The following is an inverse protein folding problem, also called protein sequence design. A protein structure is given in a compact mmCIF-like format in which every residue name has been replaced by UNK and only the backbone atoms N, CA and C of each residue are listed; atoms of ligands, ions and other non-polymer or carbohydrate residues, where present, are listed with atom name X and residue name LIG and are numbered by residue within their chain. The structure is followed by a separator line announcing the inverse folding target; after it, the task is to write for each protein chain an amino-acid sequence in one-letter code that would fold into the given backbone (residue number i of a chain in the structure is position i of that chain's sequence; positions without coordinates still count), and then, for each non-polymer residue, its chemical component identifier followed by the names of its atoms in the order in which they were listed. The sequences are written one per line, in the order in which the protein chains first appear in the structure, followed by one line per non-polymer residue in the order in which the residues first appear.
data_IF_877674408564
#
_entry.id   IF_877674408564
#
_cell.length_a   1.000
_cell.length_b   1.000
_cell.length_c   1.000
_cell.angle_alpha   90.00
_cell.angle_beta   90.00
_cell.angle_gamma   90.00
#
_symmetry.space_group_name_H-M   'P 1'
#
loop_
_entity.id
_entity.type
_entity.pdbx_description
1 polymer ?
#
# COMPACT_ATOMS: atom_id res chain seq x y z
N UNK A 1 21.04 29.23 -61.76
CA UNK A 1 21.21 30.38 -60.39
C UNK A 1 19.87 31.08 -60.32
N UNK A 2 19.88 32.02 -61.13
CA UNK A 2 18.72 32.86 -61.45
C UNK A 2 17.04 32.26 -61.05
N UNK A 3 16.89 31.02 -61.81
CA UNK A 3 15.72 31.11 -61.74
C UNK A 3 15.43 30.06 -59.80
N UNK A 4 16.73 29.44 -59.54
CA UNK A 4 16.67 29.43 -58.04
C UNK A 4 15.87 30.26 -57.41
N UNK A 5 16.65 31.34 -57.43
CA UNK A 5 17.20 32.63 -56.12
C UNK A 5 15.54 33.02 -56.65
N UNK A 6 14.70 32.96 -57.71
CA UNK A 6 13.43 33.72 -58.22
C UNK A 6 12.45 32.52 -56.76
N UNK A 7 12.46 31.21 -57.11
CA UNK A 7 11.64 30.21 -56.24
C UNK A 7 11.72 30.59 -54.66
N UNK A 8 13.08 30.50 -54.15
CA UNK A 8 13.62 30.51 -52.76
C UNK A 8 12.81 31.73 -52.14
N UNK A 9 13.21 33.32 -53.29
CA UNK A 9 12.28 34.45 -52.87
C UNK A 9 10.96 34.09 -52.60
N UNK A 10 10.55 33.73 -53.71
CA UNK A 10 8.72 33.75 -53.69
C UNK A 10 8.11 32.86 -52.76
N UNK A 11 8.85 31.44 -52.58
CA UNK A 11 8.40 30.63 -51.72
C UNK A 11 9.11 30.83 -50.50
N UNK A 12 9.42 31.03 -50.01
CA UNK A 12 10.16 30.91 -48.40
C UNK A 12 11.05 32.63 -48.49
N UNK A 13 10.73 33.85 -49.29
CA UNK A 13 11.10 34.93 -48.49
C UNK A 13 12.71 35.07 -48.24
N UNK A 14 13.39 34.33 -49.41
CA UNK A 14 14.70 34.13 -49.04
C UNK A 14 15.27 35.19 -49.82
N UNK A 15 16.32 35.86 -49.00
CA UNK A 15 17.25 36.99 -50.22
C UNK A 15 18.75 37.13 -49.80
N UNK A 16 19.68 37.49 -50.23
CA UNK A 16 20.75 37.47 -50.15
C UNK A 16 21.16 37.92 -48.80
N UNK A 17 20.21 39.45 -48.67
CA UNK A 17 20.37 39.87 -47.48
C UNK A 17 20.00 39.81 -46.26
N UNK A 18 18.81 38.76 -46.37
CA UNK A 18 18.67 38.06 -45.23
C UNK A 18 19.21 36.82 -44.80
N UNK A 19 19.82 36.26 -45.88
CA UNK A 19 20.53 35.13 -45.73
C UNK A 19 21.71 35.26 -44.87
N UNK A 20 22.36 36.75 -45.61
CA UNK A 20 23.95 36.97 -44.71
C UNK A 20 23.74 37.76 -43.40
N UNK A 21 22.23 37.78 -42.75
CA UNK A 21 21.91 38.55 -41.93
C UNK A 21 21.64 37.35 -40.77
N UNK A 22 21.04 36.34 -41.66
CA UNK A 22 20.97 35.17 -40.59
C UNK A 22 22.41 34.20 -40.14
N UNK A 23 23.24 34.35 -41.17
CA UNK A 23 24.56 33.88 -40.99
C UNK A 23 24.94 34.39 -39.49
N UNK A 24 24.86 36.06 -40.04
CA UNK A 24 25.90 36.90 -38.47
C UNK A 24 25.02 36.45 -37.28
N UNK A 25 23.36 36.23 -37.56
CA UNK A 25 22.45 35.84 -35.99
C UNK A 25 23.20 34.67 -35.85
N UNK A 26 23.27 33.64 -36.12
CA UNK A 26 23.75 32.31 -36.22
C UNK A 26 24.59 32.37 -36.02
N UNK A 27 25.68 33.17 -36.01
CA UNK A 27 27.55 32.92 -35.83
C UNK A 27 27.33 33.52 -34.34
N UNK A 28 26.81 34.26 -34.28
CA UNK A 28 26.59 35.32 -32.44
C UNK A 28 25.94 34.09 -31.69
N UNK A 29 24.59 33.78 -32.04
CA UNK A 29 24.87 32.58 -31.37
C UNK A 29 25.86 31.24 -31.04
N UNK A 30 26.22 31.13 -31.72
CA UNK A 30 27.02 29.86 -32.19
C UNK A 30 28.40 30.48 -30.57
N UNK A 31 28.88 31.76 -31.14
CA UNK A 31 29.39 32.29 -30.11
C UNK A 31 28.63 32.71 -28.58
N UNK A 32 27.73 33.11 -28.77
CA UNK A 32 27.11 33.29 -27.30
C UNK A 32 27.19 31.35 -26.72
N UNK A 33 26.75 30.43 -26.75
CA UNK A 33 26.74 29.27 -26.67
C UNK A 33 28.23 28.79 -26.14
N UNK A 34 29.15 28.79 -27.09
CA UNK A 34 30.35 28.66 -26.93
C UNK A 34 31.21 29.56 -25.70
N UNK A 35 30.50 30.46 -25.42
CA UNK A 35 30.60 31.51 -24.23
C UNK A 35 30.09 30.84 -23.01
N UNK A 36 29.34 30.69 -23.16
CA UNK A 36 27.88 29.34 -22.31
C UNK A 36 28.65 28.63 -21.85
N UNK A 37 29.10 27.88 -22.99
CA UNK A 37 30.00 26.35 -22.33
C UNK A 37 31.21 26.86 -21.53
N UNK A 38 31.76 27.47 -21.65
CA UNK A 38 33.06 27.97 -20.74
C UNK A 38 32.26 28.50 -19.27
N UNK A 39 30.91 28.49 -18.83
CA UNK A 39 30.58 28.53 -17.67
C UNK A 39 29.79 26.93 -17.39
N UNK A 40 30.47 26.29 -16.49
CA UNK A 40 30.29 25.02 -16.51
C UNK A 40 29.28 24.98 -15.96
N UNK A 41 28.30 24.30 -15.86
CA UNK A 41 26.46 24.15 -15.18
C UNK A 41 27.03 23.63 -14.54
N UNK A 42 28.27 23.18 -13.98
CA UNK A 42 28.76 22.33 -12.22
C UNK A 42 29.00 23.80 -11.42
N UNK A 43 29.27 24.58 -11.54
CA UNK A 43 29.56 25.96 -10.77
C UNK A 43 28.23 26.42 -10.18
N UNK A 44 27.10 25.95 -10.55
CA UNK A 44 25.86 26.35 -9.73
C UNK A 44 25.80 25.19 -7.97
N UNK A 45 25.93 24.29 -8.49
CA UNK A 45 26.67 22.78 -7.38
C UNK A 45 27.80 22.97 -6.20
N UNK A 46 27.81 23.67 -5.33
CA UNK A 46 28.82 23.33 -4.54
C UNK A 46 29.61 21.99 -4.46
N UNK A 47 31.15 21.51 -5.11
CA UNK A 47 31.25 20.36 -5.23
C UNK A 47 31.93 19.77 -3.79
N UNK A 48 30.75 19.15 -3.07
CA UNK A 48 31.07 18.49 -1.59
C UNK A 48 31.27 17.51 -1.65
N UNK A 49 32.91 17.28 -2.31
CA UNK A 49 33.16 15.68 -2.00
C UNK A 49 33.16 15.63 -0.40
N UNK A 50 31.87 15.04 -0.21
CA UNK A 50 31.64 13.79 0.43
C UNK A 50 32.45 12.48 -0.11
N UNK A 51 32.87 12.27 0.71
CA UNK A 51 33.56 10.27 0.28
C UNK A 51 32.40 9.47 0.75
N UNK A 52 31.60 9.66 -0.14
CA UNK A 52 30.27 8.45 -0.07
C UNK A 52 31.19 7.29 -0.56
N UNK A 53 31.14 6.47 0.79
CA UNK A 53 31.08 5.03 0.73
C UNK A 53 30.46 4.31 -0.21
N UNK A 54 30.85 3.37 -1.00
CA UNK A 54 30.31 3.09 -2.20
C UNK A 54 28.30 2.64 -1.99
N UNK A 55 27.58 3.33 -2.24
CA UNK A 55 26.25 2.74 -1.98
C UNK A 55 25.90 2.99 -3.31
N UNK A 56 25.93 2.08 -4.68
CA UNK A 56 25.92 2.17 -5.75
C UNK A 56 24.35 1.87 -5.56
N UNK A 57 22.95 3.07 -5.51
CA UNK A 57 21.24 2.31 -5.76
C UNK A 57 21.60 2.24 -7.40
N UNK A 58 21.85 0.99 -7.61
CA UNK A 58 21.05 0.59 -8.92
C UNK A 58 19.68 0.43 -8.95
N UNK A 59 19.15 2.24 -9.00
CA UNK A 59 17.60 1.87 -9.88
C UNK A 59 18.19 1.86 -11.40
N UNK A 60 17.30 0.80 -11.48
CA UNK A 60 17.17 0.45 -13.17
C UNK A 60 16.26 -0.82 -13.11
N UNK A 61 16.89 -2.02 -12.48
CA UNK A 61 16.41 -3.34 -13.00
C UNK A 61 15.30 -3.79 -11.95
N UNK A 62 15.88 -3.61 -10.63
CA UNK A 62 14.75 -4.02 -9.29
C UNK A 62 13.15 -3.50 -9.45
N UNK A 63 13.18 -2.18 -9.49
CA UNK A 63 11.57 -1.86 -10.13
C UNK A 63 11.08 -2.32 -10.54
N UNK A 64 11.45 -2.71 -11.87
CA UNK A 64 10.76 -3.61 -12.82
C UNK A 64 10.35 -5.36 -12.29
N UNK A 65 11.00 -5.71 -11.80
CA UNK A 65 10.86 -7.44 -11.29
C UNK A 65 10.18 -7.04 -10.33
N UNK A 66 10.06 -5.92 -9.17
CA UNK A 66 9.37 -6.10 -8.00
C UNK A 66 7.87 -5.57 -8.79
N UNK A 67 7.68 -4.77 -9.76
CA UNK A 67 6.28 -4.76 -10.54
C UNK A 67 5.83 -6.17 -10.68
N UNK A 68 6.96 -6.66 -11.01
CA UNK A 68 5.95 -8.18 -12.19
C UNK A 68 5.71 -9.63 -11.01
N UNK A 69 6.27 -9.40 -9.75
CA UNK A 69 6.33 -10.57 -8.73
C UNK A 69 5.41 -9.99 -7.63
N UNK A 70 4.84 -8.12 -7.71
CA UNK A 70 3.71 -7.81 -6.78
C UNK A 70 2.44 -8.10 -8.49
N UNK A 71 2.56 -8.00 -9.69
CA UNK A 71 1.75 -8.28 -10.06
C UNK A 71 1.28 -9.91 -10.05
N UNK A 72 1.98 -10.39 -10.08
CA UNK A 72 1.77 -12.06 -10.04
C UNK A 72 1.43 -12.34 -8.55
N UNK A 73 1.56 -11.57 -7.79
CA UNK A 73 0.91 -11.87 -6.56
C UNK A 73 -0.36 -11.20 -6.25
N UNK A 74 -0.83 -10.39 -6.87
CA UNK A 74 -2.23 -9.68 -7.24
C UNK A 74 -3.20 -10.74 -7.90
N UNK A 75 -2.25 -11.26 -8.93
CA UNK A 75 -3.42 -12.57 -9.97
C UNK A 75 -3.58 -13.43 -9.29
N UNK A 76 -2.83 -13.84 -8.29
CA UNK A 76 -2.93 -15.25 -7.47
C UNK A 76 -3.71 -14.63 -6.18
N UNK A 77 -4.10 -13.40 -5.99
CA UNK A 77 -4.67 -13.09 -4.75
C UNK A 77 -6.42 -13.09 -6.07
N UNK A 78 -6.47 -12.82 -6.59
CA UNK A 78 -7.40 -12.63 -7.70
C UNK A 78 -8.17 -13.74 -8.67
N UNK A 79 -7.30 -14.96 -8.86
CA UNK A 79 -7.37 -16.21 -9.17
C UNK A 79 -7.56 -16.95 -7.53
N UNK A 80 -7.17 -16.93 -6.44
CA UNK A 80 -7.72 -17.36 -5.16
C UNK A 80 -8.93 -16.77 -4.69
N UNK A 81 -9.58 -15.14 -5.15
CA UNK A 81 -10.57 -14.89 -4.62
C UNK A 81 -12.07 -15.17 -5.55
N UNK A 82 -11.96 -15.97 -6.71
CA UNK A 82 -12.06 -16.82 -7.56
C UNK A 82 -12.84 -18.11 -7.21
N UNK A 83 -11.92 -18.78 -6.36
CA UNK A 83 -12.39 -20.38 -5.44
C UNK A 83 -13.49 -20.16 -4.56
N UNK A 84 -13.85 -19.04 -4.05
CA UNK A 84 -14.78 -18.49 -3.00
C UNK A 84 -15.91 -18.54 -4.19
N UNK A 85 -16.05 -18.79 -5.40
CA UNK A 85 -17.49 -18.98 -6.10
C UNK A 85 -18.26 -20.21 -5.63
N UNK A 86 -19.10 -19.65 -5.48
CA UNK A 86 -20.90 -20.30 -4.47
C UNK A 86 -20.89 -21.87 -5.83
N UNK A 87 -20.63 -23.17 -5.16
CA UNK A 87 -21.09 -24.20 -5.06
C UNK A 87 -22.07 -24.41 -4.82
N UNK A 88 -23.25 -23.91 -5.11
CA UNK A 88 -24.66 -24.28 -4.97
C UNK A 88 -24.79 -25.17 -4.82
N UNK A 89 -25.06 -25.88 -3.83
CA UNK A 89 -25.51 -27.49 -3.21
C UNK A 89 -26.94 -27.16 -3.38
N UNK A 90 -27.73 -27.66 -4.19
CA UNK A 90 -29.08 -28.17 -4.40
C UNK A 90 -29.24 -28.55 -3.14
N UNK A 91 -30.13 -28.78 -2.41
CA UNK A 91 -30.57 -29.09 -1.29
C UNK A 91 -32.20 -29.42 -1.28
N UNK A 92 -32.19 -31.05 -2.06
CA UNK A 92 -33.81 -31.41 -2.60
C UNK A 92 -34.52 -31.07 -1.00
N UNK A 93 -35.22 -29.82 -1.27
CA UNK A 93 -36.19 -29.90 -0.61
C UNK A 93 -37.32 -31.29 -0.25
N UNK A 94 -37.65 -31.79 0.83
CA UNK A 94 -38.71 -32.65 1.19
C UNK A 94 -39.65 -32.48 0.69
N UNK A 95 -40.82 -32.88 0.57
CA UNK A 95 -42.12 -32.70 -0.39
C UNK A 95 -43.00 -32.52 1.12
N UNK A 96 -43.40 -31.03 1.61
CA UNK A 96 -44.84 -30.65 1.70
C UNK A 96 -45.84 -30.83 1.13
N UNK A 97 -47.25 -30.75 0.80
CA UNK A 97 -48.51 -31.15 -0.14
C UNK A 97 -49.47 -29.78 0.83
N UNK A 98 -49.27 -29.05 -0.60
CA UNK A 98 -50.54 -27.57 -0.44
C UNK A 98 -51.21 -26.92 -1.74
N UNK A 99 -52.04 -27.51 -1.93
CA UNK A 99 -53.20 -27.37 -3.47
C UNK A 99 -52.94 -26.18 -4.22
N UNK A 100 -53.07 -26.70 -5.10
CA UNK A 100 -53.60 -25.76 -6.36
C UNK A 100 -54.65 -24.66 -6.39
N UNK A 101 -54.44 -23.32 -6.98
CA UNK A 101 -55.25 -22.57 -7.71
C UNK A 101 -54.77 -21.03 -7.56
N UNK A 102 -54.94 -19.89 -8.44
CA UNK A 102 -54.44 -20.07 -9.57
C UNK A 102 -54.16 -18.99 -9.99
N UNK A 103 -53.99 -18.54 -11.19
CA UNK A 103 -54.25 -16.79 -12.33
C UNK A 103 -53.67 -15.71 -11.71
N UNK A 104 -52.49 -15.57 -12.45
CA UNK A 104 -52.21 -14.33 -13.26
C UNK A 104 -52.00 -12.82 -12.37
N UNK A 105 -50.76 -12.23 -12.39
CA UNK A 105 -50.99 -10.66 -12.95
C UNK A 105 -50.17 -10.31 -12.48
N UNK A 106 -49.05 -9.70 -13.69
CA UNK A 106 -47.86 -8.62 -14.15
C UNK A 106 -48.18 -7.53 -13.20
N UNK A 107 -47.45 -6.33 -12.52
CA UNK A 107 -47.49 -4.87 -12.49
C UNK A 107 -47.45 -4.43 -11.03
N UNK A 108 -46.80 -3.38 -10.66
CA UNK A 108 -45.97 -2.19 -11.61
C UNK A 108 -45.07 -1.55 -10.45
N UNK A 109 -43.94 -0.83 -10.94
CA UNK A 109 -43.28 0.00 -10.69
C UNK A 109 -43.44 1.10 -9.56
N UNK A 110 -43.24 1.14 -8.44
CA UNK A 110 -42.95 2.37 -7.77
C UNK A 110 -41.89 2.95 -7.00
N UNK A 111 -40.97 4.26 -7.40
CA UNK A 111 -41.26 5.80 -7.15
C UNK A 111 -41.00 5.89 -5.97
N UNK A 112 -40.08 6.58 -5.70
CA UNK A 112 -39.26 7.44 -4.44
C UNK A 112 -40.58 7.83 -3.96
N UNK A 113 -41.06 8.07 -2.38
CA UNK A 113 -41.16 8.84 -1.40
C UNK A 113 -40.46 9.51 -1.16
N UNK A 114 -39.65 10.99 -0.65
CA UNK A 114 -39.54 11.76 0.34
C UNK A 114 -39.51 11.84 1.66
N UNK A 115 -39.21 11.80 2.61
CA UNK A 115 -39.64 11.80 3.99
C UNK A 115 -38.15 12.79 4.86
N UNK A 116 -38.86 13.91 4.78
CA UNK A 116 -38.10 15.08 5.66
C UNK A 116 -37.94 14.53 7.32
N UNK A 117 -37.05 14.55 7.75
CA UNK A 117 -36.36 14.54 9.07
C UNK A 117 -35.72 15.72 9.95
N UNK A 118 -36.59 16.46 10.32
CA UNK A 118 -35.65 17.21 11.14
C UNK A 118 -35.31 17.08 12.22
N UNK A 119 -33.99 17.16 12.97
CA UNK A 119 -33.84 17.58 14.31
C UNK A 119 -33.06 19.06 14.83
N UNK A 120 -33.42 19.34 15.84
CA UNK A 120 -33.69 20.55 16.49
C UNK A 120 -32.37 20.45 17.68
N UNK A 121 -31.54 21.12 17.78
CA UNK A 121 -30.68 21.72 18.66
C UNK A 121 -30.11 23.26 18.22
N UNK A 122 -30.22 23.90 18.78
CA UNK A 122 -30.36 25.59 19.49
C UNK A 122 -28.96 25.92 20.23
N UNK A 123 -28.08 26.78 19.51
CA UNK A 123 -26.77 27.70 20.65
C UNK A 123 -25.46 26.64 20.08
N UNK A 124 -24.62 27.14 19.78
CA UNK A 124 -23.79 28.51 19.50
C UNK A 124 -22.50 28.84 18.38
N UNK A 125 -22.64 30.08 17.25
CA UNK A 125 -22.92 31.24 17.45
C UNK A 125 -21.88 31.41 15.80
N UNK A 126 -22.57 32.20 15.16
CA UNK A 126 -21.44 32.46 13.55
C UNK A 126 -20.39 33.60 13.72
N UNK A 127 -19.44 33.56 12.99
CA UNK A 127 -18.39 34.31 12.83
C UNK A 127 -17.74 34.21 11.39
N UNK A 128 -18.55 34.94 10.72
CA UNK A 128 -17.80 35.28 8.95
C UNK A 128 -16.67 36.61 9.40
N UNK A 129 -15.78 36.28 8.28
CA UNK A 129 -15.63 36.51 7.07
C UNK A 129 -14.20 35.87 6.82
N UNK A 130 -13.72 35.92 5.98
CA UNK A 130 -12.77 35.73 4.91
C UNK A 130 -11.98 35.01 3.62
N UNK A 131 -12.15 35.05 2.42
CA UNK A 131 -11.38 33.79 1.79
C UNK A 131 -9.99 33.95 1.27
N UNK A 132 -9.75 32.69 1.65
CA UNK A 132 -8.43 32.46 0.36
C UNK A 132 -8.10 30.79 0.15
N UNK A 133 -7.72 29.85 -0.97
CA UNK A 133 -7.51 29.60 -1.16
C UNK A 133 -6.70 28.01 -0.58
N UNK A 134 -7.30 27.16 -0.08
CA UNK A 134 -6.55 26.25 0.68
C UNK A 134 -7.03 24.89 -0.05
N UNK A 135 -6.51 24.11 -1.06
CA UNK A 135 -6.59 22.92 -1.50
C UNK A 135 -6.65 22.06 -0.70
N UNK A 136 -7.35 21.60 0.51
CA UNK A 136 -6.85 20.97 1.18
C UNK A 136 -7.45 19.41 0.60
N UNK A 137 -6.63 18.65 0.45
CA UNK A 137 -6.52 16.91 0.34
C UNK A 137 -7.13 16.55 1.44
N UNK A 138 -8.42 16.64 1.58
CA UNK A 138 -8.95 15.82 2.59
C UNK A 138 -8.68 14.38 2.54
N UNK A 139 -7.57 13.88 3.70
CA UNK A 139 -7.18 12.60 3.86
C UNK A 139 -8.74 11.71 3.99
N UNK A 140 -9.36 10.96 4.01
CA UNK A 140 -9.77 10.12 3.95
C UNK A 140 -9.64 9.56 5.38
N UNK A 141 -9.96 10.24 6.23
CA UNK A 141 -10.12 9.67 7.69
C UNK A 141 -10.62 8.55 7.23
N UNK A 142 -10.26 7.28 7.70
CA UNK A 142 -10.38 6.34 8.04
C UNK A 142 -11.10 6.47 9.44
N UNK A 143 -12.42 6.55 9.48
CA UNK A 143 -13.03 6.67 10.60
C UNK A 143 -12.97 5.51 11.46
N UNK A 144 -12.14 4.89 12.08
CA UNK A 144 -12.25 4.32 12.95
C UNK A 144 -13.19 4.16 14.01
N UNK A 145 -14.76 3.61 13.35
CA UNK A 145 -15.88 3.51 13.78
C UNK A 145 -15.85 2.00 14.52
N UNK A 146 -15.15 2.49 15.94
CA UNK A 146 -14.94 1.72 16.80
C UNK A 146 -16.56 1.13 17.41
N UNK A 147 -16.83 -0.02 16.49
CA UNK A 147 -18.10 -0.77 16.66
C UNK A 147 -17.71 -1.32 17.89
N UNK A 148 -18.76 -0.64 19.39
CA UNK A 148 -18.44 -0.88 20.29
C UNK A 148 -19.47 -1.72 20.49
N UNK A 149 -19.13 -3.06 20.15
CA UNK A 149 -20.33 -4.38 20.73
C UNK A 149 -20.26 -4.40 22.08
N UNK A 150 -21.10 -3.84 22.53
CA UNK A 150 -21.74 -3.76 23.92
C UNK A 150 -21.92 -5.11 24.15
N UNK A 151 -21.00 -6.06 25.00
CA UNK A 151 -20.89 -7.50 25.59
C UNK A 151 -20.23 -8.65 25.23
N UNK A 152 -18.64 -8.08 24.98
CA UNK A 152 -17.42 -8.80 25.02
C UNK A 152 -16.74 -8.50 26.57
N UNK A 153 -17.33 -9.29 26.82
CA UNK A 153 -16.45 -9.60 28.26
C UNK A 153 -14.57 -10.09 27.53
N UNK A 154 -14.43 -9.59 27.15
CA UNK A 154 -13.06 -9.44 26.80
C UNK A 154 -12.19 -10.58 27.49
N UNK A 155 -12.36 -12.02 27.28
CA UNK A 155 -11.72 -12.51 27.79
C UNK A 155 -10.18 -12.27 28.04
N UNK A 156 -9.82 -11.96 28.78
CA UNK A 156 -8.37 -11.02 28.90
C UNK A 156 -7.46 -12.04 28.32
N UNK A 157 -7.11 -12.72 27.36
CA UNK A 157 -5.93 -13.51 26.82
C UNK A 157 -4.56 -12.95 27.26
N UNK A 158 -4.22 -13.33 28.74
CA UNK A 158 -2.93 -13.24 28.97
C UNK A 158 -1.70 -13.74 28.41
N UNK A 159 -0.74 -13.13 28.05
CA UNK A 159 0.73 -13.62 27.58
C UNK A 159 1.37 -12.27 27.64
N UNK A 160 2.67 -12.91 28.11
CA UNK A 160 3.90 -12.17 28.77
C UNK A 160 5.03 -12.66 27.83
N UNK A 161 5.22 -11.98 26.80
CA UNK A 161 6.31 -12.25 25.84
C UNK A 161 7.58 -11.74 26.11
N UNK A 162 7.48 -10.64 27.40
CA UNK A 162 8.93 -10.09 27.78
C UNK A 162 9.53 -11.09 29.17
N UNK A 163 8.16 -11.79 29.87
CA UNK A 163 8.83 -12.83 30.76
C UNK A 163 9.33 -14.13 30.14
N UNK A 164 8.37 -14.70 29.54
CA UNK A 164 8.07 -16.09 29.10
C UNK A 164 9.30 -16.54 27.75
N UNK A 165 10.33 -15.77 27.54
CA UNK A 165 11.38 -16.14 26.87
C UNK A 165 12.13 -16.98 26.74
N UNK A 166 11.82 -18.24 27.42
CA UNK A 166 11.91 -19.59 27.17
C UNK A 166 11.46 -20.17 25.97
N UNK A 167 10.51 -19.93 25.41
CA UNK A 167 10.20 -20.71 24.54
C UNK A 167 10.89 -20.61 22.97
N UNK A 168 10.40 -22.09 22.87
CA UNK A 168 11.87 -21.84 21.09
C UNK A 168 10.88 -22.28 20.16
N UNK A 169 11.42 -22.78 19.19
CA UNK A 169 10.76 -23.10 17.84
C UNK A 169 10.25 -24.58 17.86
N UNK A 170 10.90 -25.02 19.09
CA UNK A 170 9.94 -26.44 19.15
C UNK A 170 8.61 -26.02 19.49
N UNK A 171 8.49 -25.68 20.29
CA UNK A 171 7.44 -25.18 20.94
C UNK A 171 6.51 -24.52 20.60
N UNK A 172 6.75 -23.53 19.37
CA UNK A 172 5.81 -23.04 18.63
C UNK A 172 5.61 -24.04 17.50
N UNK A 173 6.00 -25.06 16.89
CA UNK A 173 5.84 -26.12 15.84
C UNK A 173 4.78 -27.08 16.95
N UNK A 174 5.24 -27.34 17.99
CA UNK A 174 4.00 -27.85 18.68
C UNK A 174 2.96 -27.19 18.93
N UNK A 175 2.25 -25.68 19.27
CA UNK A 175 1.48 -25.10 19.51
C UNK A 175 1.08 -24.98 17.97
N UNK A 176 1.77 -24.81 16.85
CA UNK A 176 0.84 -25.29 15.46
C UNK A 176 0.32 -26.33 15.15
N UNK A 177 0.53 -27.66 15.60
CA UNK A 177 0.34 -29.08 15.22
C UNK A 177 -1.00 -28.98 15.81
N UNK A 178 -1.01 -28.44 17.27
CA UNK A 178 -2.56 -28.72 17.97
C UNK A 178 -3.20 -27.67 17.50
N UNK A 179 -3.23 -26.12 17.04
CA UNK A 179 -3.79 -25.18 16.12
C UNK A 179 -4.29 -26.42 15.03
N UNK A 180 -3.51 -26.89 14.30
CA UNK A 180 -3.89 -27.42 13.06
C UNK A 180 -4.87 -28.98 13.66
N UNK A 181 -4.78 -29.27 14.88
CA UNK A 181 -5.84 -30.37 15.41
C UNK A 181 -7.08 -29.94 15.25
N UNK A 182 -7.35 -28.63 15.96
CA UNK A 182 -8.19 -28.21 16.34
C UNK A 182 -9.08 -27.55 15.21
N UNK A 183 -8.06 -26.65 14.23
CA UNK A 183 -8.71 -26.55 13.05
C UNK A 183 -9.31 -27.85 11.92
N UNK A 184 -9.12 -28.96 12.13
CA UNK A 184 -9.67 -30.05 11.34
C UNK A 184 -10.91 -30.56 12.51
N UNK A 185 -11.07 -30.27 13.79
CA UNK A 185 -12.66 -30.69 14.71
C UNK A 185 -13.40 -29.26 14.52
N UNK A 186 -13.15 -28.47 14.68
CA UNK A 186 -13.46 -27.05 13.84
C UNK A 186 -13.00 -26.52 13.03
N UNK A 187 -13.71 -26.77 11.55
CA UNK A 187 -13.52 -25.95 10.61
C UNK A 187 -13.56 -24.42 10.47
N UNK A 188 -12.73 -23.86 10.01
CA UNK A 188 -12.25 -22.31 10.66
C UNK A 188 -13.86 -22.19 9.25
N UNK A 189 -14.96 -21.41 9.65
CA UNK A 189 -15.97 -20.70 8.64
C UNK A 189 -14.69 -20.06 8.10
N UNK A 190 -14.93 -20.51 6.37
CA UNK A 190 -13.63 -19.22 5.98
C UNK A 190 -14.28 -17.62 5.47
N UNK A 191 -15.12 -17.12 6.65
CA UNK A 191 -16.52 -16.55 6.43
C UNK A 191 -16.46 -15.66 7.84
N UNK A 192 -15.12 -15.40 8.41
CA UNK A 192 -14.88 -14.28 9.51
C UNK A 192 -14.88 -12.89 9.29
N UNK A 193 -14.33 -12.50 8.16
CA UNK A 193 -14.71 -11.45 6.90
C UNK A 193 -16.37 -11.38 6.46
N UNK A 194 -17.14 -11.89 6.96
CA UNK A 194 -18.90 -11.89 6.02
C UNK A 194 -19.39 -10.54 6.35
N UNK A 195 -18.91 -9.93 7.58
CA UNK A 195 -19.56 -8.52 7.77
C UNK A 195 -18.57 -7.58 7.02
N UNK A 196 -17.93 -7.77 6.59
CA UNK A 196 -17.19 -6.52 5.76
C UNK A 196 -17.36 -6.38 4.30
N UNK A 197 -17.52 -5.18 3.75
CA UNK A 197 -17.60 -5.21 2.48
C UNK A 197 -16.48 -6.04 1.68
N UNK A 198 -16.87 -6.45 0.28
CA UNK A 198 -15.62 -7.02 -0.36
C UNK A 198 -15.21 -5.95 -1.45
N UNK A 199 -13.73 -5.80 -0.69
CA UNK A 199 -13.31 -4.46 -1.77
C UNK A 199 -13.12 -4.54 -2.84
N UNK A 200 -13.38 -3.40 -3.52
CA UNK A 200 -13.71 -3.37 -5.45
C UNK A 200 -12.37 -3.04 -5.92
N UNK A 201 -11.64 -4.07 -5.84
CA UNK A 201 -10.15 -3.88 -5.88
C UNK A 201 -10.31 -3.03 -7.91
N UNK A 202 -10.96 -3.37 -8.46
CA UNK A 202 -11.69 -2.34 -9.56
C UNK A 202 -12.03 -1.55 -9.82
N UNK A 203 -12.22 -0.71 -8.63
CA UNK A 203 -12.51 0.98 -8.43
C UNK A 203 -11.73 1.66 -9.57
N UNK A 204 -10.32 2.05 -9.77
CA UNK A 204 -9.58 2.18 -10.10
C UNK A 204 -9.04 1.52 -12.08
N UNK A 205 -9.64 0.77 -11.95
CA UNK A 205 -9.48 0.28 -13.60
C UNK A 205 -10.17 0.99 -14.32
N UNK A 206 -9.20 1.80 -15.19
CA UNK A 206 -9.89 2.10 -16.29
C UNK A 206 -10.16 1.12 -17.33
N UNK A 207 -10.73 1.47 -18.95
CA UNK A 207 -10.98 0.79 -19.89
C UNK A 207 -9.61 0.34 -20.68
N UNK A 208 -9.11 1.69 -20.72
CA UNK A 208 -7.17 1.49 -21.48
C UNK A 208 -6.91 0.36 -20.26
N UNK A 209 -6.37 0.49 -18.94
CA UNK A 209 -5.79 -0.43 -18.17
C UNK A 209 -6.20 -1.64 -18.32
N UNK A 210 -7.71 -2.08 -18.17
CA UNK A 210 -7.92 -3.28 -19.00
C UNK A 210 -7.71 -4.13 -20.17
N UNK A 211 -7.89 -3.15 -21.04
CA UNK A 211 -7.00 -3.62 -22.65
C UNK A 211 -6.02 -3.58 -22.73
N UNK A 212 -4.77 -2.81 -21.54
CA UNK A 212 -3.57 -3.30 -22.18
C UNK A 212 -3.27 -4.65 -20.97
N UNK A 213 -3.89 -4.93 -19.76
CA UNK A 213 -3.84 -5.86 -19.21
C UNK A 213 -4.04 -7.26 -19.98
N UNK A 214 -5.33 -6.56 -20.65
CA UNK A 214 -5.34 -7.90 -21.95
C UNK A 214 -4.35 -9.11 -22.31
N UNK A 215 -4.20 -7.44 -23.33
CA UNK A 215 -2.76 -7.33 -24.60
C UNK A 215 -1.41 -8.27 -23.07
N UNK A 216 -1.46 -7.85 -22.55
CA UNK A 216 0.22 -8.35 -22.05
C UNK A 216 -0.29 -9.49 -21.61
N UNK A 217 -1.60 -10.11 -20.84
CA UNK A 217 -1.78 -11.60 -20.92
C UNK A 217 -1.82 -12.30 -21.81
N UNK A 218 -1.85 -12.07 -23.06
CA UNK A 218 -1.83 -12.64 -24.28
C UNK A 218 -0.29 -12.80 -24.57
N UNK A 219 0.30 -12.15 -24.30
CA UNK A 219 1.78 -11.93 -24.53
C UNK A 219 1.76 -11.38 -25.76
N UNK A 220 1.33 -10.47 -26.04
CA UNK A 220 1.49 -9.35 -27.45
C UNK A 220 2.18 -8.48 -27.52
N UNK A 221 2.89 -8.15 -28.30
CA UNK A 221 3.73 -7.22 -27.90
C UNK A 221 3.58 -5.88 -28.27
N UNK A 222 4.07 -4.71 -28.10
CA UNK A 222 3.02 -3.26 -27.69
C UNK A 222 3.66 -2.74 -29.09
N UNK A 223 2.87 -2.09 -30.08
CA UNK A 223 2.78 -1.55 -31.38
C UNK A 223 3.99 -1.00 -31.00
N UNK A 224 4.90 -0.67 -32.25
CA UNK A 224 6.26 0.29 -32.44
C UNK A 224 5.28 1.63 -32.45
N UNK A 225 5.76 2.86 -32.14
CA UNK A 225 5.95 3.86 -32.92
C UNK A 225 6.12 4.09 -34.00
N UNK A 226 5.12 5.03 -34.51
CA UNK A 226 5.27 5.15 -36.13
C UNK A 226 6.28 6.33 -36.02
N UNK A 227 7.79 5.98 -36.60
CA UNK A 227 8.75 7.54 -36.29
C UNK A 227 8.17 7.81 -38.29
N UNK A 228 7.73 7.11 -39.12
CA UNK A 228 7.86 7.65 -40.16
C UNK A 228 7.24 8.94 -40.65
N UNK A 229 6.50 9.63 -39.51
CA UNK A 229 5.95 11.06 -39.72
C UNK A 229 6.83 11.98 -39.52
N UNK A 230 8.42 11.51 -38.75
CA UNK A 230 9.31 12.50 -38.20
C UNK A 230 10.20 12.05 -39.06
N UNK A 231 10.66 11.38 -40.10
CA UNK A 231 11.39 10.95 -41.63
C UNK A 231 10.84 12.05 -42.25
N UNK A 232 12.20 12.42 -42.93
CA UNK A 232 11.66 13.27 -43.98
C UNK A 232 12.47 12.21 -45.33
N UNK A 233 11.83 11.53 -45.74
CA UNK A 233 12.32 10.69 -47.04
C UNK A 233 12.51 11.07 -48.14
N UNK A 234 13.33 10.76 -49.12
CA UNK A 234 13.23 12.02 -50.51
C UNK A 234 12.43 11.24 -51.63
N UNK A 235 11.93 11.97 -52.17
CA UNK A 235 10.20 11.13 -53.16
C UNK A 235 10.64 10.64 -54.09
N UNK A 236 10.93 8.89 -54.14
CA UNK A 236 11.19 7.92 -54.96
C UNK A 236 10.74 7.81 -56.31
N UNK A 237 10.82 8.73 -57.01
CA UNK A 237 10.67 8.91 -58.93
C UNK A 237 11.51 10.25 -59.58
N UNK A 238 12.22 9.66 -60.38
CA UNK A 238 13.02 10.25 -61.71
C UNK A 238 11.76 10.88 -62.78
N UNK A 239 11.09 9.98 -62.98
CA UNK A 239 10.04 9.47 -64.59
C UNK A 239 8.86 8.74 -63.73
N UNK A 240 8.06 10.16 -64.33
CA UNK A 240 6.87 10.07 -64.92
C UNK A 240 5.46 10.56 -63.77
N UNK A 241 4.61 11.56 -64.30
CA UNK A 241 3.16 12.16 -63.28
C UNK A 241 3.10 11.55 -62.17
N UNK A 242 3.39 10.27 -61.47
CA UNK A 242 3.19 10.10 -59.99
C UNK A 242 3.91 10.55 -59.13
N UNK A 243 5.01 11.59 -59.53
CA UNK A 243 5.93 12.57 -58.69
C UNK A 243 4.87 13.51 -58.41
N UNK A 244 4.06 13.93 -58.87
CA UNK A 244 3.60 15.01 -58.35
C UNK A 244 2.77 15.14 -57.16
N UNK A 245 2.59 14.12 -57.14
CA UNK A 245 1.51 13.43 -55.43
C UNK A 245 2.41 13.18 -54.11
N UNK A 246 3.56 12.36 -54.63
CA UNK A 246 4.70 11.61 -53.60
C UNK A 246 5.48 13.73 -53.04
N UNK A 247 5.93 14.18 -54.00
CA UNK A 247 6.51 15.44 -53.95
C UNK A 247 5.39 16.92 -53.06
N UNK A 248 3.70 16.26 -53.43
CA UNK A 248 3.23 17.22 -52.57
C UNK A 248 2.67 16.45 -50.63
N UNK A 249 3.06 15.79 -50.44
CA UNK A 249 3.28 14.82 -49.53
C UNK A 249 4.33 14.94 -49.14
N UNK A 250 5.42 14.92 -49.18
CA UNK A 250 6.61 15.72 -48.79
C UNK A 250 6.78 16.76 -48.72
N UNK A 251 6.12 17.69 -49.41
CA UNK A 251 6.27 19.35 -49.19
C UNK A 251 5.36 18.91 -48.14
N UNK A 252 4.12 18.82 -48.21
CA UNK A 252 3.46 18.84 -46.63
C UNK A 252 3.89 18.36 -45.43
N UNK A 253 4.34 16.77 -45.33
CA UNK A 253 5.17 17.07 -44.49
C UNK A 253 6.70 17.69 -43.79
N UNK A 254 7.06 18.01 -44.97
CA UNK A 254 8.40 19.18 -44.52
C UNK A 254 8.03 20.24 -43.74
N UNK A 255 6.65 20.62 -44.06
CA UNK A 255 6.06 21.63 -43.90
C UNK A 255 5.55 21.81 -42.28
N UNK A 256 4.92 20.66 -41.98
CA UNK A 256 4.55 19.98 -40.82
C UNK A 256 5.37 20.27 -39.52
N UNK A 257 7.00 19.58 -40.04
CA UNK A 257 8.05 19.52 -39.46
C UNK A 257 8.89 20.53 -39.26
N UNK A 258 8.71 21.47 -39.82
CA UNK A 258 9.16 22.75 -39.84
C UNK A 258 8.28 23.53 -39.02
N UNK A 259 6.95 23.32 -38.53
CA UNK A 259 5.97 23.93 -37.55
C UNK A 259 6.56 23.22 -36.28
N UNK A 260 7.10 22.25 -36.20
CA UNK A 260 7.42 21.38 -35.46
C UNK A 260 8.51 21.85 -34.45
N UNK A 261 9.59 22.44 -35.55
CA UNK A 261 10.68 22.39 -35.21
C UNK A 261 10.59 24.01 -34.66
N UNK A 262 9.88 24.95 -35.59
CA UNK A 262 9.24 26.36 -34.65
C UNK A 262 8.96 26.25 -33.31
N UNK A 263 7.82 24.62 -33.08
CA UNK A 263 7.30 25.09 -31.93
C UNK A 263 8.37 24.40 -30.38
N UNK A 264 9.13 23.54 -30.63
CA UNK A 264 10.51 23.05 -30.32
C UNK A 264 11.41 24.27 -30.05
N UNK A 265 11.71 24.72 -30.76
CA UNK A 265 12.39 26.20 -30.24
C UNK A 265 12.03 27.22 -29.71
N UNK A 266 10.17 27.24 -29.18
CA UNK A 266 9.95 28.06 -28.36
C UNK A 266 9.91 27.34 -26.94
N UNK A 267 9.55 26.06 -27.39
CA UNK A 267 9.52 25.67 -25.78
C UNK A 267 10.98 25.43 -25.50
N UNK A 268 11.94 25.55 -25.90
CA UNK A 268 13.47 25.33 -25.56
C UNK A 268 13.73 26.76 -24.66
N UNK A 269 13.46 27.85 -26.01
CA UNK A 269 13.39 29.24 -24.76
C UNK A 269 12.71 29.33 -23.71
N UNK A 270 10.94 29.03 -23.46
CA UNK A 270 10.79 28.62 -22.47
C UNK A 270 11.17 27.98 -21.11
N UNK A 271 12.31 27.09 -21.65
CA UNK A 271 12.83 25.83 -20.62
C UNK A 271 13.79 26.65 -20.34
N UNK A 272 14.90 27.65 -20.98
CA UNK A 272 16.35 27.95 -21.16
C UNK A 272 15.86 29.18 -20.08
N UNK A 273 14.26 29.30 -20.05
CA UNK A 273 14.23 31.30 -19.17
C UNK A 273 13.61 30.48 -17.56
N UNK A 274 12.75 29.30 -17.79
CA UNK A 274 12.13 29.02 -16.43
C UNK A 274 12.34 27.56 -15.69
N UNK A 275 13.25 26.86 -16.46
CA UNK A 275 13.41 25.40 -15.75
C UNK A 275 14.41 25.40 -14.77
N UNK A 276 15.52 26.34 -14.55
CA UNK A 276 16.55 26.36 -13.99
C UNK A 276 15.44 26.53 -12.02
N UNK A 277 14.85 27.37 -12.17
CA UNK A 277 14.42 28.21 -11.05
C UNK A 277 13.09 27.15 -10.70
N UNK A 278 12.21 26.66 -11.82
CA UNK A 278 10.90 25.53 -11.40
C UNK A 278 11.48 24.38 -10.48
N UNK A 279 13.02 23.90 -11.36
CA UNK A 279 13.33 23.01 -11.26
C UNK A 279 14.19 22.76 -9.48
N UNK A 280 14.82 23.93 -9.17
CA UNK A 280 15.40 24.43 -7.41
C UNK A 280 14.08 24.37 -6.67
N UNK A 281 13.16 25.05 -7.22
CA UNK A 281 11.65 24.72 -6.13
C UNK A 281 10.52 23.54 -5.91
N UNK A 282 10.85 23.04 -7.17
CA UNK A 282 10.94 21.45 -7.03
C UNK A 282 11.55 20.40 -6.16
N UNK A 283 13.11 20.83 -5.97
CA UNK A 283 13.68 19.79 -5.52
C UNK A 283 13.94 20.89 -4.08
N UNK A 284 13.23 22.13 -3.17
CA UNK A 284 12.80 22.05 -2.10
C UNK A 284 11.59 21.59 -1.54
N UNK A 285 10.82 21.34 -2.14
CA UNK A 285 8.93 20.70 -2.09
C UNK A 285 9.60 19.33 -2.01
N UNK A 286 10.39 18.70 -2.72
CA UNK A 286 11.09 17.10 -2.59
C UNK A 286 11.76 17.06 -1.44
N UNK A 287 12.62 17.84 -0.62
CA UNK A 287 13.20 17.95 0.76
C UNK A 287 12.13 18.27 1.77
N UNK A 288 11.53 18.91 1.32
CA UNK A 288 10.31 19.18 2.43
C UNK A 288 9.50 18.16 2.37
N UNK A 289 9.13 17.73 1.53
CA UNK A 289 8.45 16.17 1.88
C UNK A 289 9.03 14.73 2.58
N UNK A 290 10.08 15.24 1.78
CA UNK A 290 11.02 13.90 2.69
C UNK A 290 11.25 14.51 4.38
N UNK A 291 11.66 15.41 4.49
CA UNK A 291 11.81 15.91 5.93
C UNK A 291 10.66 15.81 6.67
N UNK A 292 9.55 15.86 6.15
CA UNK A 292 7.72 15.62 6.89
C UNK A 292 7.98 13.78 7.25
N UNK A 293 8.34 13.37 5.75
CA UNK A 293 8.30 11.59 6.12
C UNK A 293 8.88 11.02 7.07
N UNK A 294 10.20 11.50 7.04
CA UNK A 294 11.55 11.44 8.16
C UNK A 294 10.60 11.47 9.77
N UNK A 295 10.13 12.92 9.77
CA UNK A 295 9.24 13.55 11.01
C UNK A 295 8.67 12.32 11.47
N UNK A 296 7.67 12.03 10.82
CA UNK A 296 6.42 11.15 10.64
C UNK A 296 6.89 9.54 11.29
N UNK A 297 8.05 9.20 10.72
CA UNK A 297 8.98 8.02 11.19
C UNK A 297 9.28 7.86 12.51
N UNK A 298 10.11 9.16 12.73
CA UNK A 298 10.73 9.40 14.31
C UNK A 298 9.78 9.05 15.18
N UNK A 299 8.39 9.77 14.81
CA UNK A 299 7.59 10.12 15.94
C UNK A 299 6.48 8.59 16.35
N UNK A 300 6.59 8.34 15.38
CA UNK A 300 5.93 6.60 15.35
C UNK A 300 7.09 5.35 15.72
N UNK A 301 8.21 5.69 16.05
CA UNK A 301 9.21 5.40 16.41
C UNK A 301 9.03 5.26 17.78
N UNK A 302 9.46 6.05 17.85
CA UNK A 302 9.39 7.19 19.51
C UNK A 302 7.75 6.36 20.36
N UNK A 303 6.78 6.69 19.61
CA UNK A 303 5.40 6.17 20.15
C UNK A 303 5.44 4.31 20.13
N UNK A 304 6.07 3.76 19.27
CA UNK A 304 6.14 2.11 19.06
C UNK A 304 6.98 1.82 20.77
N UNK A 305 8.49 2.61 20.96
CA UNK A 305 8.97 2.27 21.43
C UNK A 305 8.63 2.79 23.50
N UNK A 306 7.38 3.48 23.45
CA UNK A 306 7.06 4.16 24.46
C UNK A 306 6.14 3.27 24.71
N UNK A 307 5.36 2.46 24.00
CA UNK A 307 4.46 1.31 24.10
C UNK A 307 5.16 -0.13 24.64
N UNK A 308 6.24 -0.12 23.81
CA UNK A 308 7.33 -1.53 24.72
C UNK A 308 7.70 -1.04 25.70
N UNK A 309 8.16 -0.14 26.25
CA UNK A 309 8.14 0.31 27.88
C UNK A 309 7.73 -0.05 28.80
N UNK A 310 6.18 0.84 28.61
CA UNK A 310 5.23 0.62 29.25
C UNK A 310 4.82 -0.98 29.16
N UNK A 311 4.81 -1.88 28.59
CA UNK A 311 4.25 -3.22 28.31
C UNK A 311 5.50 -3.98 29.11
N UNK A 312 6.64 -3.60 28.98
CA UNK A 312 7.79 -4.45 29.75
C UNK A 312 7.78 -3.81 31.04
N UNK A 313 6.98 -2.97 31.77
CA UNK A 313 7.08 -2.09 32.80
C UNK A 313 6.28 -2.79 33.47
N UNK A 314 5.09 -2.91 33.14
CA UNK A 314 3.69 -4.01 33.42
C UNK A 314 3.50 -5.11 33.47
N UNK A 315 4.38 -5.76 32.55
CA UNK A 315 5.07 -7.11 32.57
C UNK A 315 5.69 -7.66 33.95
N UNK A 316 6.95 -7.06 33.73
CA UNK A 316 8.57 -7.09 34.70
C UNK A 316 7.33 -7.24 36.08
N UNK A 317 6.88 -5.99 36.21
CA UNK A 317 6.03 -6.18 37.55
C UNK A 317 5.12 -7.30 37.69
N UNK A 318 4.11 -7.79 37.38
CA UNK A 318 2.88 -8.84 37.27
C UNK A 318 3.93 -9.65 37.54
N UNK A 319 5.54 -10.11 36.65
CA UNK A 319 6.11 -11.15 36.83
C UNK A 319 7.03 -11.17 38.70
N UNK A 320 7.25 -10.42 39.00
CA UNK A 320 7.10 -10.27 39.95
C UNK A 320 6.26 -10.80 41.34
N UNK A 321 4.99 -10.42 41.00
CA UNK A 321 3.66 -10.90 42.25
C UNK A 321 3.86 -12.41 41.42
N UNK A 322 3.68 -12.73 40.20
CA UNK A 322 3.60 -14.24 39.92
C UNK A 322 4.70 -15.10 40.73
N UNK A 323 6.30 -14.45 40.95
CA UNK A 323 7.31 -15.34 41.60
C UNK A 323 6.97 -15.32 43.12
N UNK A 324 6.63 -14.91 43.51
CA UNK A 324 5.92 -14.14 44.86
C UNK A 324 4.85 -15.30 45.28
N UNK A 325 3.88 -15.16 44.56
CA UNK A 325 3.18 -16.47 44.84
C UNK A 325 2.95 -17.47 44.11
N UNK A 326 4.23 -17.77 43.91
CA UNK A 326 5.14 -19.19 42.98
C UNK A 326 5.81 -19.75 44.54
N UNK A 327 6.44 -18.79 44.83
CA UNK A 327 7.25 -19.29 46.23
C UNK A 327 6.07 -19.43 47.43
N UNK A 328 5.30 -18.57 47.79
CA UNK A 328 3.81 -19.06 48.54
C UNK A 328 3.58 -20.45 48.74
N UNK A 329 2.85 -20.69 47.12
CA UNK A 329 2.37 -22.02 47.07
C UNK A 329 3.27 -22.87 47.56
N UNK A 330 4.67 -23.26 46.94
CA UNK A 330 5.20 -23.84 47.03
C UNK A 330 5.57 -24.08 48.22
N UNK A 331 6.19 -22.92 49.28
CA UNK A 331 5.95 -22.89 51.01
C UNK A 331 4.75 -23.48 51.66
N UNK A 332 3.61 -23.21 51.19
CA UNK A 332 2.40 -24.04 51.56
C UNK A 332 1.90 -25.47 50.97
N UNK A 333 2.40 -25.77 50.51
CA UNK A 333 2.00 -26.87 49.57
C UNK A 333 3.09 -28.41 50.51
N UNK A 334 4.38 -27.13 50.41
CA UNK A 334 5.55 -27.84 51.38
C UNK A 334 5.11 -27.97 52.76
N UNK A 335 4.87 -27.06 53.39
CA UNK A 335 4.15 -27.15 54.64
C UNK A 335 2.97 -28.22 55.18
N UNK A 336 1.96 -28.49 54.47
CA UNK A 336 0.89 -29.29 54.17
C UNK A 336 1.82 -30.39 54.48
N UNK A 337 2.70 -30.53 53.53
CA UNK A 337 3.32 -31.86 53.15
C UNK A 337 4.15 -32.72 54.71
N UNK A 338 4.78 -31.97 55.02
CA UNK A 338 5.64 -31.85 56.22
C UNK A 338 4.45 -31.99 57.63
N UNK A 339 3.42 -31.61 57.54
CA UNK A 339 2.59 -31.36 58.98
C UNK A 339 1.96 -33.18 58.54
N UNK A 340 1.52 -33.88 57.39
CA UNK A 340 1.30 -34.99 56.97
C UNK A 340 1.84 -35.84 57.53
N UNK A 341 3.29 -35.44 57.39
CA UNK A 341 4.26 -36.58 57.30
C UNK A 341 4.46 -37.08 58.83
N UNK A 342 3.75 -35.58 59.73
CA UNK A 342 4.28 -35.28 61.17
C UNK A 342 3.32 -36.03 61.62
N UNK A 343 1.74 -35.82 61.38
CA UNK A 343 0.76 -36.64 61.78
C UNK A 343 0.52 -38.18 61.40
N UNK A 344 1.63 -38.84 60.50
CA UNK A 344 1.70 -39.82 60.43
C UNK A 344 2.97 -40.54 61.17
N UNK A 345 3.84 -39.90 61.25
CA UNK A 345 4.99 -40.81 62.61
C UNK A 345 4.19 -40.38 63.53
N UNK A 346 3.47 -39.86 64.18
CA UNK A 346 3.02 -39.42 65.15
C UNK A 346 1.66 -40.45 65.55
N UNK A 347 0.98 -40.90 64.32
CA UNK A 347 -0.24 -41.91 64.39
C UNK A 347 0.81 -43.64 64.27
N UNK A 348 2.02 -43.45 63.68
CA UNK A 348 2.40 -44.79 63.73
C UNK A 348 3.13 -44.94 65.34
N UNK A 349 3.90 -43.46 66.19
CA UNK A 349 4.28 -43.95 67.13
C UNK A 349 3.17 -43.92 68.42
N UNK A 350 1.58 -43.37 67.87
CA UNK A 350 1.23 -44.03 69.36
C UNK A 350 0.22 -45.34 68.81
N UNK A 351 0.67 -46.02 67.62
CA UNK A 351 0.23 -47.14 67.17
C UNK A 351 0.83 -47.98 67.97
N UNK A 352 1.76 -47.32 68.60
CA UNK A 352 3.23 -48.95 68.66
C UNK A 352 3.18 -48.44 70.69
N UNK A 353 3.09 -46.95 71.25
CA UNK A 353 2.77 -47.24 71.77
C UNK A 353 1.31 -48.07 73.09
N UNK A 354 0.55 -47.76 72.35
CA UNK A 354 -0.85 -48.48 72.38
C UNK A 354 -0.73 -49.88 72.93
N UNK A 355 0.45 -50.41 71.65
CA UNK A 355 0.51 -52.08 71.58
C UNK A 355 1.75 -52.23 72.59
N UNK A 356 2.52 -51.27 73.50
CA UNK A 356 3.36 -51.54 74.39
C UNK A 356 2.88 -52.05 76.02
N UNK A 357 1.30 -50.85 75.66
CA UNK A 357 0.49 -50.29 76.72
C UNK A 357 -0.88 -51.26 77.06
N UNK A 358 -0.86 -52.58 76.14
CA UNK A 358 -1.85 -53.24 76.03
C UNK A 358 -3.16 -53.24 76.02
N UNK A 359 -3.48 -51.49 75.11
CA UNK A 359 -4.26 -50.88 75.27
C UNK A 359 -5.10 -51.20 73.95
N UNK A 360 -6.41 -51.76 73.99
CA UNK A 360 -6.98 -52.10 72.64
C UNK A 360 -7.53 -50.43 72.15
N UNK A 361 -7.00 -50.49 70.66
CA UNK A 361 -7.61 -49.17 70.28
C UNK A 361 -8.46 -49.22 69.73
N UNK A 362 -10.21 -50.18 69.55
CA UNK A 362 -10.99 -49.79 69.29
C UNK A 362 -12.07 -49.70 70.56
N UNK A 363 -11.40 -49.73 71.61
CA UNK A 363 -11.61 -49.19 73.11
C UNK A 363 -11.78 -47.51 73.59
N UNK A 364 -10.69 -47.26 73.03
CA UNK A 364 -10.29 -45.69 72.76
C UNK A 364 -11.04 -44.58 72.25
N UNK A 365 -11.27 -45.12 70.72
CA UNK A 365 -12.60 -44.66 70.30
C UNK A 365 -13.82 -44.18 70.52
N UNK A 366 -14.26 -44.97 71.37
CA UNK A 366 -15.60 -45.29 72.15
C UNK A 366 -16.03 -44.02 73.31
N UNK A 367 -14.75 -43.53 73.26
CA UNK A 367 -14.63 -42.06 74.82
C UNK A 367 -14.79 -40.76 74.21
N UNK A 368 -15.01 -40.53 73.24
CA UNK A 368 -14.98 -39.44 72.24
C UNK A 368 -16.62 -38.96 72.01
#
# INVERSE_FOLDING_TARGET
MAKVESILIRECGWTPERFTREIQRSRRRSQRIQSIQTHKITDFFPTVRRSLSSFTVSCGIDAQKHSRREWAALQRLRTNAKLYEKTEVAVEDSKVCAKSNGTHRRGVKRVLAEESFSCTISKCRRVEDSPNSGTSLDMLAVQTTTVTTENDDQVLVDALPYLDTEYNDADRQTALRLIDQECKIFRPTKNYLKHLPVPDFDVFLTPCMLKEQARMSKKQEMSKLDMSRCELPCPSGTSRAGDKVQWRKAIKNAKAQNEHLVTRQINLELMEEYAAESYLRRNRELEQLCTEAERELRRTKEQVMEIHARRKMAQLDAGRQLRELEGSWVAMVTNNYRMELANNQMAVANAQMAKRLRLDPAALGQLN
#
